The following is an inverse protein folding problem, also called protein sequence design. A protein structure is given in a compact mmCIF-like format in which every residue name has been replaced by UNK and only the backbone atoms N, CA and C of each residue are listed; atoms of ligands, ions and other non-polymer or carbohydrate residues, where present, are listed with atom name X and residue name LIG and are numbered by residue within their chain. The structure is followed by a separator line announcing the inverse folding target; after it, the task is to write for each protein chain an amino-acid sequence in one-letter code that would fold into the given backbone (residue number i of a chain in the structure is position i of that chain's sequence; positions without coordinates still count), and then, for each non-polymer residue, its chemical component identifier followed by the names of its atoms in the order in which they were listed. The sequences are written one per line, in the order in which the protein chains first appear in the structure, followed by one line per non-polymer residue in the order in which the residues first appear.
data_IF_191722634651
#
_entry.id   IF_191722634651
#
_cell.length_a   1.000
_cell.length_b   1.000
_cell.length_c   1.000
_cell.angle_alpha   90.00
_cell.angle_beta   90.00
_cell.angle_gamma   90.00
#
_symmetry.space_group_name_H-M   'P 1'
#
loop_
_entity.id
_entity.type
_entity.pdbx_description
1 polymer ?
#
# COMPACT_ATOMS: atom_id res chain seq x y z
N UNK A 1 9.05 21.93 -6.75
CA UNK A 1 10.74 21.34 -6.71
C UNK A 1 10.68 19.92 -6.98
N UNK A 2 12.00 19.13 -7.27
CA UNK A 2 12.21 18.19 -8.05
C UNK A 2 12.53 17.30 -6.51
N UNK A 3 11.82 16.18 -6.74
CA UNK A 3 12.06 14.96 -5.54
C UNK A 3 13.46 15.14 -5.50
N UNK A 4 14.13 14.59 -4.39
CA UNK A 4 15.32 14.60 -3.86
C UNK A 4 15.72 13.10 -3.87
N UNK A 5 17.02 12.30 -3.94
CA UNK A 5 17.50 11.24 -3.95
C UNK A 5 16.87 10.53 -2.51
N UNK A 6 17.06 11.78 -1.64
CA UNK A 6 17.08 11.03 -0.12
C UNK A 6 15.30 11.06 -0.17
N UNK A 7 14.47 11.42 -1.09
CA UNK A 7 13.13 11.56 -0.72
C UNK A 7 12.69 10.53 -1.06
N UNK A 8 13.06 10.04 -2.42
CA UNK A 8 12.83 8.49 -3.20
C UNK A 8 13.28 7.61 -2.27
N UNK A 9 13.78 7.35 -1.55
CA UNK A 9 14.62 6.43 -0.66
C UNK A 9 13.53 6.28 0.59
N UNK A 10 12.92 7.62 0.99
CA UNK A 10 12.28 7.69 2.01
C UNK A 10 10.83 6.98 1.60
N UNK A 11 10.45 7.29 -0.05
CA UNK A 11 9.37 6.98 -0.32
C UNK A 11 9.05 5.10 -0.60
N UNK A 12 10.36 4.41 -1.42
CA UNK A 12 10.53 3.70 -0.80
C UNK A 12 10.39 2.65 0.51
N UNK A 13 10.58 3.44 1.17
CA UNK A 13 10.98 2.51 2.67
C UNK A 13 9.33 2.65 3.19
N UNK A 14 8.62 4.19 3.23
CA UNK A 14 6.92 4.05 3.61
C UNK A 14 6.42 3.06 2.75
N UNK A 15 6.55 2.67 1.61
CA UNK A 15 6.21 1.85 0.89
C UNK A 15 5.98 0.58 1.40
N UNK A 16 7.22 0.26 1.33
CA UNK A 16 8.19 -1.64 2.24
C UNK A 16 7.26 -1.33 3.59
N UNK A 17 7.40 -0.29 4.45
CA UNK A 17 7.20 -0.64 5.69
C UNK A 17 5.50 -0.44 5.54
N UNK A 18 4.88 -0.41 4.23
CA UNK A 18 3.51 -0.26 4.31
C UNK A 18 2.56 -1.63 4.54
N UNK A 19 3.12 -2.45 3.71
CA UNK A 19 3.40 -3.55 3.21
C UNK A 19 3.69 -4.60 4.24
N UNK A 20 4.85 -4.38 4.73
CA UNK A 20 5.36 -5.42 5.78
C UNK A 20 4.18 -5.36 6.45
N UNK A 21 3.59 -4.35 6.98
CA UNK A 21 2.83 -4.33 7.98
C UNK A 21 1.35 -5.55 7.60
N UNK A 22 0.85 -5.05 6.36
CA UNK A 22 -0.23 -6.15 5.89
C UNK A 22 0.24 -7.32 5.84
N UNK A 23 1.57 -7.90 5.79
CA UNK A 23 2.16 -9.23 5.75
C UNK A 23 1.90 -10.05 7.22
N UNK A 24 2.04 -8.76 8.10
CA UNK A 24 2.16 -9.11 9.44
C UNK A 24 0.95 -9.07 10.01
N UNK A 25 0.24 -8.65 9.30
CA UNK A 25 -1.74 -8.76 10.24
C UNK A 25 -2.03 -7.74 10.93
N UNK A 26 -1.03 -6.82 10.78
CA UNK A 26 -1.11 -5.62 11.31
C UNK A 26 -1.97 -4.10 10.71
N UNK A 27 -3.59 -4.34 10.75
CA UNK A 27 -4.47 -3.64 9.94
C UNK A 27 -4.09 -1.74 10.77
N UNK A 28 -4.14 -1.69 11.97
CA UNK A 28 -3.70 -0.67 12.51
C UNK A 28 -2.88 0.07 11.98
N UNK A 29 -1.30 -0.88 11.27
CA UNK A 29 -0.19 -0.12 11.49
C UNK A 29 -0.18 0.19 10.01
N UNK A 30 -0.78 -0.63 9.04
CA UNK A 30 -1.11 0.14 7.71
C UNK A 30 -1.72 0.98 7.59
N UNK A 31 -3.34 1.40 8.59
CA UNK A 31 -3.73 2.62 8.51
C UNK A 31 -2.95 3.77 9.13
N UNK A 32 -2.15 3.49 9.74
CA UNK A 32 -1.26 4.54 10.23
C UNK A 32 -0.35 5.60 9.63
N UNK A 33 -0.17 4.99 8.33
CA UNK A 33 0.39 5.31 6.90
C UNK A 33 -0.42 6.02 6.01
N UNK A 34 -1.84 6.45 6.60
CA UNK A 34 -2.30 7.28 6.02
C UNK A 34 -2.46 8.51 6.64
N UNK A 35 -3.16 9.74 5.96
CA UNK A 35 -3.25 10.87 6.74
C UNK A 35 -4.66 10.84 7.61
N UNK A 36 -5.47 11.27 8.64
CA UNK A 36 -6.37 10.88 8.79
C UNK A 36 -7.68 10.85 8.22
N UNK A 37 -8.01 11.55 7.02
CA UNK A 37 -8.93 11.95 6.06
C UNK A 37 -8.28 10.47 4.98
N UNK A 38 -7.52 9.83 4.83
CA UNK A 38 -6.34 9.18 3.74
C UNK A 38 -7.59 8.18 3.10
N UNK A 39 -7.52 7.92 1.67
CA UNK A 39 -8.36 7.22 0.98
C UNK A 39 -7.48 5.80 0.40
N UNK A 40 -8.14 4.63 0.80
CA UNK A 40 -7.62 3.55 0.01
C UNK A 40 -8.85 3.25 -1.13
N UNK A 41 -8.26 3.33 -2.00
CA UNK A 41 -9.25 3.12 -3.62
C UNK A 41 -8.49 1.03 -3.88
N UNK A 42 -9.50 0.03 -3.40
CA UNK A 42 -8.62 -1.10 -4.08
C UNK A 42 -10.28 -1.89 -4.24
N UNK A 43 -10.74 -3.26 -3.55
CA UNK A 43 -11.54 -3.61 -3.61
C UNK A 43 -13.14 -2.69 -3.56
N UNK A 44 -12.93 -1.37 -2.97
CA UNK A 44 -13.83 -0.36 -3.58
C UNK A 44 -13.32 0.88 -1.90
N UNK A 45 -13.77 1.98 -2.08
CA UNK A 45 -13.20 3.30 -1.18
C UNK A 45 -13.64 3.44 -0.67
N UNK A 46 -12.39 3.12 0.89
CA UNK A 46 -12.17 3.34 2.00
C UNK A 46 -12.05 4.97 2.43
N UNK A 47 -12.74 5.91 3.49
CA UNK A 47 -11.96 7.02 3.46
C UNK A 47 -11.70 7.01 5.11
N UNK A 48 -10.65 7.17 5.41
CA UNK A 48 -10.38 7.26 6.92
C UNK A 48 -9.75 6.37 7.35
N UNK A 49 -8.67 6.75 8.20
CA UNK A 49 -8.01 5.54 8.96
C UNK A 49 -8.87 4.52 9.63
N UNK A 50 -10.03 4.80 10.15
CA UNK A 50 -10.83 3.93 11.12
C UNK A 50 -11.46 3.32 9.88
N UNK A 51 -11.99 3.23 8.81
CA UNK A 51 -12.14 2.75 7.46
C UNK A 51 -11.27 1.82 7.29
N UNK A 52 -10.08 2.23 7.15
CA UNK A 52 -9.20 1.01 6.23
C UNK A 52 -8.61 0.31 7.29
N UNK A 53 -8.76 0.80 8.40
CA UNK A 53 -8.13 -0.63 9.42
C UNK A 53 -9.79 -1.59 9.71
N UNK A 54 -10.87 -1.20 9.59
CA UNK A 54 -12.11 -1.90 9.79
C UNK A 54 -12.22 -3.06 8.28
N UNK A 55 -11.57 -2.80 7.61
CA UNK A 55 -12.03 -2.91 6.20
C UNK A 55 -10.80 -4.41 6.06
N UNK A 56 -10.01 -4.25 6.72
CA UNK A 56 -8.24 -4.94 6.78
C UNK A 56 -8.68 -5.93 8.27
N UNK A 57 -9.17 -5.49 8.97
CA UNK A 57 -9.31 -6.23 9.83
C UNK A 57 -10.22 -7.60 9.64
N UNK A 58 -11.11 -7.05 8.38
CA UNK A 58 -12.21 -8.12 8.37
C UNK A 58 -11.68 -9.15 7.34
N UNK A 59 -10.90 -8.47 6.13
CA UNK A 59 -9.87 -9.03 5.49
C UNK A 59 -9.10 -9.81 5.26
N UNK A 60 -8.31 -9.72 7.04
CA UNK A 60 -7.65 -10.88 7.41
C UNK A 60 -8.41 -11.73 8.49
N UNK A 61 -9.19 -11.51 9.15
CA UNK A 61 -10.03 -12.33 9.49
C UNK A 61 -10.75 -13.48 8.70
N UNK A 62 -10.94 -12.92 7.57
CA UNK A 62 -11.31 -14.37 6.08
C UNK A 62 -10.04 -15.27 5.61
N UNK A 63 -9.39 -14.72 6.42
CA UNK A 63 -7.86 -15.54 5.64
C UNK A 63 -7.17 -15.06 3.81
N UNK A 64 -8.04 -13.88 3.63
CA UNK A 64 -7.15 -13.37 2.71
C UNK A 64 -6.41 -12.85 2.63
N UNK A 65 -5.21 -12.95 3.81
CA UNK A 65 -3.72 -12.66 4.20
C UNK A 65 -2.91 -13.62 4.49
N UNK A 66 -3.70 -15.01 4.63
CA UNK A 66 -2.72 -15.84 5.11
C UNK A 66 -1.89 -16.36 4.48
N UNK A 67 -0.44 -16.26 4.74
CA UNK A 67 0.67 -16.94 4.32
C UNK A 67 0.94 -15.92 3.20
N UNK A 68 0.63 -14.83 3.19
CA UNK A 68 0.60 -13.88 2.37
C UNK A 68 1.99 -12.89 2.15
N UNK A 69 2.78 -12.90 0.65
CA UNK A 69 3.46 -11.56 0.88
C UNK A 69 3.62 -10.68 -0.29
N UNK A 70 3.45 -9.45 0.19
CA UNK A 70 3.61 -8.56 -1.43
C UNK A 70 4.57 -7.97 -1.73
N UNK A 71 5.08 -8.13 -2.99
CA UNK A 71 6.41 -7.81 -3.94
C UNK A 71 6.01 -6.46 -4.59
N UNK A 72 6.60 -5.50 -4.37
CA UNK A 72 6.84 -3.99 -4.95
C UNK A 72 7.72 -4.00 -5.93
N UNK A 73 7.40 -3.88 -7.11
CA UNK A 73 8.33 -3.62 -8.42
C UNK A 73 8.05 -2.55 -9.07
N UNK A 74 9.42 -2.34 -9.72
CA UNK A 74 9.25 -1.32 -10.37
C UNK A 74 8.52 0.04 -10.03
N UNK A 75 9.68 0.61 -8.68
CA UNK A 75 8.72 1.62 -8.00
C UNK A 75 9.27 3.10 -8.78
N UNK A 76 8.43 3.81 -9.43
CA UNK A 76 8.94 5.18 -9.54
C UNK A 76 8.36 6.22 -9.06
N UNK A 77 9.10 7.35 -8.30
CA UNK A 77 8.78 8.56 -7.59
C UNK A 77 8.55 9.51 -8.98
N UNK A 78 7.33 10.41 -8.65
CA UNK A 78 7.03 11.71 -9.53
C UNK A 78 6.76 12.66 -8.45
N UNK A 79 7.24 13.48 -9.48
CA UNK A 79 6.70 14.56 -8.67
C UNK A 79 5.36 15.66 -9.37
N UNK A 80 3.76 15.01 -9.04
CA UNK A 80 2.60 15.62 -9.81
C UNK A 80 2.28 16.96 -8.64
N UNK A 81 2.19 18.28 -9.47
CA UNK A 81 1.38 19.53 -8.25
C UNK A 81 2.47 19.47 -7.27
N UNK A 82 3.58 19.19 -7.39
CA UNK A 82 4.62 19.55 -6.26
C UNK A 82 4.61 18.90 -4.95
N UNK A 83 3.95 17.88 -5.51
CA UNK A 83 3.71 16.60 -4.67
C UNK A 83 4.46 15.06 -4.80
N UNK A 84 4.97 14.45 -3.80
CA UNK A 84 5.50 13.04 -4.63
C UNK A 84 4.31 12.08 -4.96
N UNK A 85 4.52 11.46 -5.82
CA UNK A 85 3.35 10.59 -6.36
C UNK A 85 4.70 9.36 -6.63
N UNK A 86 4.29 8.10 -6.22
CA UNK A 86 4.48 6.91 -6.20
C UNK A 86 3.50 5.91 -7.13
N UNK A 87 4.36 5.29 -7.95
CA UNK A 87 4.14 4.11 -9.51
C UNK A 87 4.55 2.70 -8.75
N UNK A 88 4.31 2.22 -8.88
CA UNK A 88 4.91 0.76 -8.87
C UNK A 88 3.86 -0.36 -9.23
N UNK A 89 4.04 -1.59 -9.68
CA UNK A 89 3.44 -2.83 -9.24
C UNK A 89 3.76 -3.59 -7.99
N UNK A 90 2.76 -4.05 -7.77
CA UNK A 90 2.24 -4.70 -6.37
C UNK A 90 2.16 -6.43 -7.01
N UNK A 91 3.03 -7.41 -6.33
CA UNK A 91 2.37 -8.75 -6.55
C UNK A 91 2.25 -9.11 -5.21
N UNK A 92 0.68 -10.16 -5.01
CA UNK A 92 0.69 -10.79 -4.00
C UNK A 92 1.07 -12.36 -3.97
N UNK A 93 1.56 -12.82 -3.14
CA UNK A 93 1.92 -14.30 -3.41
C UNK A 93 1.38 -14.95 -1.92
N UNK A 94 1.30 -16.08 -2.58
CA UNK A 94 0.71 -16.79 -1.08
C UNK A 94 1.94 -18.19 -1.23
N UNK A 95 2.84 -18.24 -0.01
CA UNK A 95 4.07 -18.65 0.01
C UNK A 95 3.46 -20.07 0.88
N UNK A 96 2.87 -20.84 1.57
CA UNK A 96 2.57 -21.66 1.67
C UNK A 96 1.45 -22.69 1.29
N UNK A 97 0.84 -23.94 0.87
CA UNK A 97 2.15 -25.12 0.79
C UNK A 97 2.80 -24.61 0.01
N UNK A 98 3.05 -24.35 -1.23
CA UNK A 98 3.47 -23.86 -2.12
C UNK A 98 3.80 -22.27 -2.77
N UNK A 99 4.44 -21.80 -3.08
CA UNK A 99 4.25 -19.95 -3.70
C UNK A 99 3.83 -20.09 -4.95
N UNK A 100 2.83 -19.34 -4.98
CA UNK A 100 1.64 -18.92 -6.37
C UNK A 100 1.33 -17.50 -6.23
N UNK A 101 1.21 -17.00 -7.39
CA UNK A 101 0.88 -15.67 -7.72
C UNK A 101 -0.62 -15.59 -7.13
N UNK A 102 -1.12 -14.75 -6.84
CA UNK A 102 -2.18 -15.13 -6.44
C UNK A 102 -3.41 -13.68 -6.72
N UNK A 103 -2.71 -12.47 -6.82
CA UNK A 103 -2.98 -11.60 -7.15
C UNK A 103 -1.94 -10.02 -7.69
N UNK A 104 -2.26 -9.45 -9.00
CA UNK A 104 -1.29 -8.61 -8.68
C UNK A 104 -2.00 -7.21 -9.09
N UNK A 105 -1.46 -6.08 -8.93
CA UNK A 105 -1.79 -4.96 -9.02
C UNK A 105 -0.93 -3.52 -9.55
N UNK A 106 -1.23 -2.74 -10.35
CA UNK A 106 -0.82 -1.56 -10.85
C UNK A 106 -0.94 -0.58 -9.47
N UNK A 107 -0.28 -0.11 -8.45
CA UNK A 107 -0.54 0.93 -7.48
C UNK A 107 -0.14 2.70 -8.22
N UNK A 108 -1.02 3.08 -7.35
CA UNK A 108 -0.43 4.80 -7.59
C UNK A 108 -0.89 5.29 -6.10
N UNK A 109 0.27 6.17 -5.49
CA UNK A 109 0.61 6.36 -3.96
C UNK A 109 0.04 8.26 -3.86
N UNK A 110 -0.73 8.84 -3.80
CA UNK A 110 -0.59 10.69 -3.31
C UNK A 110 0.42 10.41 -2.27
N UNK A 111 1.05 10.87 -1.93
CA UNK A 111 1.64 11.23 -0.67
C UNK A 111 2.26 13.22 -0.55
N UNK A 112 2.10 13.26 1.13
CA UNK A 112 1.91 14.20 1.53
C UNK A 112 2.91 14.33 2.93
N UNK A 113 3.17 15.46 3.17
CA UNK A 113 4.30 15.88 3.92
C UNK A 113 3.24 15.56 5.66
N UNK A 114 3.39 15.39 6.31
CA UNK A 114 2.77 15.28 7.57
C UNK A 114 3.32 15.31 8.77
N UNK A 115 4.02 16.82 9.35
CA UNK A 115 4.67 17.29 10.69
C UNK A 115 6.13 16.49 10.00
N UNK A 116 6.67 15.90 10.41
CA UNK A 116 8.13 15.14 10.17
C UNK A 116 8.22 14.14 9.35
N UNK A 117 7.19 13.81 9.18
CA UNK A 117 6.97 12.39 8.11
C UNK A 117 6.23 12.48 7.41
N UNK A 118 6.21 11.03 5.90
CA UNK A 118 5.32 11.22 4.99
C UNK A 118 4.03 10.47 4.93
N UNK A 119 2.82 11.01 5.10
CA UNK A 119 1.93 10.00 4.78
C UNK A 119 1.22 10.03 3.44
N UNK A 120 0.45 8.81 3.11
CA UNK A 120 -0.66 8.63 1.99
C UNK A 120 -1.66 9.79 1.78
N UNK A 121 -1.85 10.26 1.30
CA UNK A 121 -3.00 10.92 1.14
C UNK A 121 -4.50 9.62 0.80
N UNK A 122 -4.10 9.42 -0.52
CA UNK A 122 -4.17 8.21 -1.62
C UNK A 122 -3.94 7.42 -1.78
N UNK A 123 -3.95 5.80 -1.72
CA UNK A 123 -3.33 4.48 -2.29
C UNK A 123 -4.79 4.06 -3.56
N UNK A 124 -4.75 3.90 -4.13
CA UNK A 124 -5.29 3.51 -5.37
C UNK A 124 -4.56 2.00 -6.18
N UNK A 125 -4.99 0.96 -6.05
CA UNK A 125 -4.74 -0.17 -6.56
C UNK A 125 -5.45 -0.92 -7.62
N UNK A 126 -5.08 -0.95 -9.05
CA UNK A 126 -6.20 -1.60 -10.20
C UNK A 126 -5.66 -3.09 -9.98
N UNK A 127 -6.83 -4.20 -9.29
CA UNK A 127 -6.42 -5.33 -8.63
C UNK A 127 -6.71 -6.42 -9.93
N UNK A 128 -5.84 -6.94 -10.42
CA UNK A 128 -6.02 -8.70 -10.85
C UNK A 128 -5.99 -9.56 -10.14
N UNK A 129 -6.90 -10.52 -10.22
CA UNK A 129 -6.75 -11.74 -9.74
C UNK A 129 -6.24 -12.57 -10.56
N UNK A 130 -5.90 -13.93 -9.44
CA UNK A 130 -5.06 -14.77 -10.54
C UNK A 130 -6.74 -15.67 -10.78
N UNK A 131 -6.55 -16.42 -11.52
CA UNK A 131 -8.26 -17.07 -11.81
C UNK A 131 -7.95 -18.46 -10.67
N UNK A 132 -8.57 -18.96 -10.11
CA UNK A 132 -8.35 -20.17 -9.13
C UNK A 132 -8.92 -21.63 -10.08
#
# INVERSE_FOLDING_TARGET
MAITTDQKIEMHELLSRLYAALDSHDAEGFASFFTPDGEFDAYALFKGRKAIADFLKEHIRKGNEDNARHIISNLIVEEVGGAPVIRSYISKLRIQPQVALVAYADLQANIVKDGSGWKMSRLKLAITLSPS
#
